data_IF_944153453684
#
_entry.id   IF_944153453684
#
_cell.length_a   1.000
_cell.length_b   1.000
_cell.length_c   1.000
_cell.angle_alpha   90.00
_cell.angle_beta   90.00
_cell.angle_gamma   90.00
#
_symmetry.space_group_name_H-M   'P 1'
#
loop_
_entity.id
_entity.type
_entity.pdbx_description
1 polymer ?
#
# COMPACT_ATOMS: atom_id res chain seq x y z
N UNK A 1 6.54 -5.90 -18.30
CA UNK A 1 5.93 -6.89 -17.25
C UNK A 1 4.63 -5.88 -16.76
N UNK A 2 3.34 -6.55 -16.40
CA UNK A 2 2.26 -6.06 -15.91
C UNK A 2 1.57 -6.77 -14.70
N UNK A 3 0.79 -6.44 -13.96
CA UNK A 3 -0.01 -7.32 -13.12
C UNK A 3 -1.27 -8.27 -14.40
N UNK A 4 -0.78 -9.22 -15.12
CA UNK A 4 -1.88 -9.30 -16.66
C UNK A 4 -2.58 -10.53 -15.49
N UNK A 5 -3.16 -11.51 -16.46
CA UNK A 5 -3.23 -13.00 -16.05
C UNK A 5 -2.48 -13.66 -15.35
N UNK A 6 -1.01 -13.96 -15.97
CA UNK A 6 -0.71 -14.35 -15.24
C UNK A 6 -0.27 -14.70 -14.32
N UNK A 7 0.04 -13.15 -13.66
CA UNK A 7 0.04 -12.56 -12.73
C UNK A 7 -0.66 -13.13 -11.17
N UNK A 8 -2.20 -13.06 -11.82
CA UNK A 8 -3.27 -13.83 -10.65
C UNK A 8 -3.35 -15.61 -10.38
N UNK A 9 -2.91 -15.77 -11.97
CA UNK A 9 -2.75 -17.56 -12.27
C UNK A 9 -2.16 -17.98 -11.04
N UNK A 10 -0.96 -17.08 -10.32
CA UNK A 10 -0.19 -17.78 -9.19
C UNK A 10 -0.21 -18.18 -8.10
N UNK A 11 -1.98 -17.67 -7.95
CA UNK A 11 -2.36 -18.58 -6.63
C UNK A 11 -3.70 -19.17 -7.29
N UNK A 12 -3.45 -20.20 -8.04
CA UNK A 12 -4.24 -21.28 -8.37
C UNK A 12 -3.12 -22.34 -8.89
N UNK A 13 -1.98 -22.33 -8.31
CA UNK A 13 -0.76 -23.11 -8.14
C UNK A 13 -1.08 -23.53 -6.51
N UNK A 14 -0.91 -25.19 -6.91
CA UNK A 14 -1.51 -25.44 -5.37
C UNK A 14 0.06 -25.86 -4.71
N UNK A 15 0.04 -25.94 -3.13
CA UNK A 15 0.89 -26.83 -2.27
C UNK A 15 1.94 -25.55 -2.22
N UNK A 16 2.77 -25.38 -1.17
CA UNK A 16 3.52 -24.41 -0.77
C UNK A 16 4.73 -24.14 -1.39
N UNK A 17 5.40 -25.12 -2.02
CA UNK A 17 6.31 -25.08 -2.52
C UNK A 17 6.42 -24.90 -4.33
N UNK A 18 5.55 -25.41 -4.55
CA UNK A 18 5.05 -24.49 -5.98
C UNK A 18 4.53 -23.11 -6.39
N UNK A 19 3.74 -22.87 -5.48
CA UNK A 19 3.07 -21.13 -5.35
C UNK A 19 4.25 -20.47 -4.95
N UNK A 20 5.39 -20.85 -4.18
CA UNK A 20 6.47 -20.04 -3.77
C UNK A 20 7.21 -19.71 -5.17
N UNK A 21 7.72 -20.76 -5.67
CA UNK A 21 8.13 -20.75 -6.87
C UNK A 21 7.34 -19.75 -7.72
N UNK A 22 6.14 -20.05 -8.13
CA UNK A 22 5.56 -19.05 -9.20
C UNK A 22 5.74 -17.64 -8.86
N UNK A 23 5.26 -17.41 -7.26
CA UNK A 23 5.63 -16.28 -6.88
C UNK A 23 6.95 -15.84 -7.26
N UNK A 24 8.24 -16.22 -6.95
CA UNK A 24 9.52 -15.70 -7.14
C UNK A 24 9.55 -15.68 -8.64
N UNK A 25 9.05 -16.34 -9.86
CA UNK A 25 9.55 -16.10 -10.93
C UNK A 25 8.61 -14.89 -12.06
N UNK A 26 7.17 -14.94 -11.28
CA UNK A 26 6.40 -13.83 -11.69
C UNK A 26 6.17 -12.56 -10.72
N UNK A 27 5.99 -12.98 -9.58
CA UNK A 27 5.79 -11.26 -9.08
C UNK A 27 6.91 -10.80 -8.55
N UNK A 28 7.89 -11.40 -8.30
CA UNK A 28 9.03 -10.64 -7.26
C UNK A 28 9.53 -9.79 -8.12
N UNK A 29 9.68 -10.01 -9.77
CA UNK A 29 10.24 -8.94 -10.63
C UNK A 29 8.83 -7.62 -10.96
N UNK A 30 7.87 -8.20 -10.78
CA UNK A 30 7.09 -7.02 -10.73
C UNK A 30 6.75 -5.86 -9.51
N UNK A 31 7.07 -6.88 -8.53
CA UNK A 31 7.12 -5.76 -6.85
C UNK A 31 8.65 -5.12 -7.01
N UNK A 32 9.66 -5.78 -7.52
CA UNK A 32 10.96 -4.64 -8.00
C UNK A 32 11.18 -3.74 -8.82
N UNK A 33 10.50 -3.92 -9.52
CA UNK A 33 9.98 -2.87 -10.48
C UNK A 33 9.26 -1.71 -10.14
N UNK A 34 8.06 -1.71 -9.67
CA UNK A 34 7.29 -0.97 -9.34
C UNK A 34 7.39 -0.64 -7.62
N UNK A 35 7.76 -1.22 -6.85
CA UNK A 35 8.40 -0.74 -5.48
C UNK A 35 9.40 -0.28 -6.00
N UNK A 36 10.76 -0.21 -6.78
CA UNK A 36 11.48 1.07 -6.66
C UNK A 36 10.79 2.11 -7.57
N UNK A 37 10.07 2.14 -8.43
CA UNK A 37 9.54 3.43 -9.33
C UNK A 37 8.83 4.02 -8.32
N UNK A 38 8.69 3.66 -6.96
CA UNK A 38 7.68 4.05 -6.33
C UNK A 38 8.79 4.61 -5.07
N UNK A 39 9.18 4.37 -4.62
CA UNK A 39 10.68 4.21 -3.46
C UNK A 39 10.94 5.88 -4.29
N UNK A 40 11.56 5.98 -5.56
CA UNK A 40 12.26 6.91 -6.64
C UNK A 40 11.33 7.65 -6.46
N UNK A 41 10.12 8.02 -6.63
CA UNK A 41 9.15 8.96 -7.37
C UNK A 41 8.84 9.32 -5.88
N UNK A 42 8.65 9.19 -4.94
CA UNK A 42 8.29 9.26 -3.25
C UNK A 42 9.63 10.48 -2.98
N UNK A 43 10.69 9.67 -2.64
CA UNK A 43 11.92 10.06 -2.47
C UNK A 43 11.98 11.91 -3.37
N UNK A 44 11.80 11.65 -4.68
CA UNK A 44 11.98 12.91 -5.09
C UNK A 44 10.96 13.85 -5.09
N UNK A 45 9.64 13.39 -4.42
CA UNK A 45 8.56 14.16 -4.53
C UNK A 45 8.75 15.01 -2.93
N UNK A 46 9.39 13.94 -2.07
CA UNK A 46 9.12 14.75 -0.85
C UNK A 46 10.75 15.45 -0.91
N UNK A 47 11.54 15.02 -0.88
CA UNK A 47 13.28 15.70 -0.85
C UNK A 47 13.24 14.97 0.11
N UNK A 48 13.38 13.56 0.23
CA UNK A 48 13.89 12.89 1.63
C UNK A 48 15.33 12.50 1.13
N UNK A 49 16.03 12.88 2.40
CA UNK A 49 17.60 13.07 2.53
C UNK A 49 18.06 11.57 2.14
N UNK A 50 17.01 10.28 2.63
CA UNK A 50 17.41 9.12 2.88
C UNK A 50 15.96 8.00 1.81
N UNK A 51 16.51 7.31 1.24
CA UNK A 51 16.11 6.97 -0.20
C UNK A 51 15.00 5.18 0.80
N UNK A 52 13.82 5.29 0.52
CA UNK A 52 12.58 4.29 0.78
C UNK A 52 13.30 2.84 0.80
N UNK A 53 12.92 2.62 1.80
CA UNK A 53 13.40 1.17 1.28
C UNK A 53 12.32 0.08 0.84
N UNK A 54 12.64 -0.96 0.49
CA UNK A 54 11.32 -1.91 -0.75
C UNK A 54 11.88 -3.43 -0.56
N UNK A 55 11.07 -3.80 0.25
CA UNK A 55 10.89 -4.84 0.56
C UNK A 55 9.71 -6.36 0.24
N UNK A 56 10.32 -6.64 -0.37
CA UNK A 56 9.41 -7.76 -0.73
C UNK A 56 9.15 -9.15 -0.12
N UNK A 57 7.94 -9.83 0.76
CA UNK A 57 7.28 -10.42 1.30
C UNK A 57 8.05 -11.82 1.02
N UNK A 58 8.51 -12.76 1.79
CA UNK A 58 9.70 -13.21 1.58
C UNK A 58 8.97 -14.83 2.17
N UNK A 59 7.25 -14.67 3.21
CA UNK A 59 6.74 -16.07 3.90
C UNK A 59 7.78 -16.86 3.99
N UNK A 60 8.59 -16.81 4.78
CA UNK A 60 9.60 -17.61 5.15
C UNK A 60 9.40 -18.29 6.36
N UNK A 61 8.06 -18.08 7.22
CA UNK A 61 7.66 -18.47 8.01
C UNK A 61 6.45 -19.64 7.92
N UNK A 62 6.43 -19.83 6.51
CA UNK A 62 5.36 -20.76 5.94
C UNK A 62 5.86 -22.01 6.06
N UNK A 63 5.08 -22.87 6.63
CA UNK A 63 5.89 -24.59 6.57
C UNK A 63 5.02 -25.51 5.58
N UNK A 64 3.40 -25.03 5.88
CA UNK A 64 2.95 -26.17 5.47
C UNK A 64 1.43 -25.33 4.28
N UNK A 65 1.38 -24.12 4.07
CA UNK A 65 0.03 -23.62 3.72
C UNK A 65 0.83 -22.44 2.94
N UNK A 66 0.40 -22.55 1.65
CA UNK A 66 0.82 -21.42 0.48
C UNK A 66 0.11 -19.92 1.01
N UNK A 67 0.89 -19.16 0.46
CA UNK A 67 -0.04 -17.78 0.86
C UNK A 67 -1.20 -17.60 -0.15
N UNK A 68 -2.02 -16.94 0.69
CA UNK A 68 -3.20 -16.23 -0.46
C UNK A 68 -3.19 -15.39 -1.10
N UNK A 69 -1.99 -14.40 -0.88
CA UNK A 69 -1.69 -12.90 -1.01
C UNK A 69 -0.13 -13.01 -0.50
N UNK A 70 0.52 -12.19 -1.73
CA UNK A 70 2.12 -11.82 -1.02
C UNK A 70 1.89 -9.63 -1.63
N UNK A 71 3.55 -9.26 -1.37
CA UNK A 71 3.41 -8.13 -1.27
C UNK A 71 4.66 -7.40 -1.41
N UNK A 72 5.25 -6.30 -1.79
CA UNK A 72 5.93 -5.34 -1.58
C UNK A 72 5.74 -4.27 -0.91
N UNK A 73 6.74 -4.20 0.43
CA UNK A 73 6.30 -3.08 0.89
C UNK A 73 7.12 -2.03 0.65
N UNK A 74 7.27 -0.86 0.61
CA UNK A 74 8.27 0.97 0.71
C UNK A 74 7.91 1.48 1.71
N UNK A 75 9.35 1.50 2.18
CA UNK A 75 8.98 2.41 3.89
C UNK A 75 10.26 1.60 4.83
N UNK A 76 9.78 2.14 5.83
CA UNK A 76 10.34 1.24 6.92
C UNK A 76 11.60 1.84 7.09
N UNK A 77 12.69 0.74 7.41
CA UNK A 77 14.31 0.62 7.73
C UNK A 77 14.69 -0.40 7.29
N UNK A 78 15.74 -0.48 7.25
CA UNK A 78 16.83 -1.83 6.13
C UNK A 78 16.65 -2.71 7.29
N UNK A 79 15.89 -3.05 8.28
CA UNK A 79 15.95 -4.35 8.74
C UNK A 79 13.85 -4.32 8.44
N UNK A 80 13.04 -4.18 8.32
CA UNK A 80 11.88 -4.35 7.90
C UNK A 80 10.61 -3.10 7.94
N UNK A 81 9.85 -3.17 7.62
CA UNK A 81 9.13 -2.38 7.19
C UNK A 81 7.77 -2.28 8.50
N UNK A 82 7.28 -3.13 9.46
CA UNK A 82 6.35 -3.28 10.05
C UNK A 82 6.45 -2.84 11.50
N UNK A 83 7.12 -2.10 11.58
CA UNK A 83 7.03 -0.99 12.53
C UNK A 83 6.35 0.49 12.56
N UNK A 84 6.58 0.73 11.08
CA UNK A 84 6.07 1.67 10.83
C UNK A 84 5.18 1.83 9.78
N UNK A 85 4.57 2.82 9.57
CA UNK A 85 3.01 2.98 7.84
C UNK A 85 4.35 2.93 6.79
N UNK A 86 3.40 2.29 5.94
CA UNK A 86 4.56 2.10 4.92
C UNK A 86 3.42 1.94 3.40
N UNK A 87 3.74 2.46 2.64
CA UNK A 87 3.22 1.85 1.37
C UNK A 87 3.26 0.41 1.00
N UNK A 88 2.72 -0.16 0.08
CA UNK A 88 2.05 -1.59 0.10
C UNK A 88 1.31 -1.81 -1.77
N UNK A 89 2.11 -2.94 -2.03
CA UNK A 89 1.43 -3.43 -3.34
C UNK A 89 1.63 -4.59 -3.26
N UNK A 90 -0.24 -5.32 -2.69
CA UNK A 90 -0.22 -6.70 -2.89
C UNK A 90 -1.15 -7.00 -3.60
N UNK A 91 -0.81 -8.27 -4.22
CA UNK A 91 -2.13 -8.69 -5.06
C UNK A 91 -2.68 -9.94 -4.23
N UNK A 92 -3.63 -10.60 -4.54
CA UNK A 92 -4.13 -11.92 -4.34
C UNK A 92 -5.04 -12.33 -5.55
N UNK A 93 -5.66 -13.23 -5.58
CA UNK A 93 -6.38 -14.05 -6.66
C UNK A 93 -7.67 -13.30 -7.34
N UNK A 94 -7.74 -12.03 -6.12
CA UNK A 94 -9.06 -11.65 -7.02
C UNK A 94 -8.61 -9.87 -7.12
N UNK A 95 -7.39 -9.30 -6.62
CA UNK A 95 -7.46 -7.74 -6.95
C UNK A 95 -5.71 -8.08 -6.72
N UNK A 96 -5.60 -6.59 -7.33
CA UNK A 96 -4.14 -5.92 -6.94
C UNK A 96 -4.52 -4.44 -5.87
N UNK A 97 -4.07 -4.58 -4.82
CA UNK A 97 -3.97 -3.39 -4.01
C UNK A 97 -2.56 -2.38 -3.86
N UNK A 98 -2.75 -0.78 -4.02
CA UNK A 98 -2.26 -0.23 -3.51
C UNK A 98 -2.86 0.63 -2.15
N UNK A 99 -1.88 0.54 -1.53
CA UNK A 99 -2.19 1.13 -0.26
C UNK A 99 -1.31 1.67 0.93
N UNK A 100 -2.27 2.57 1.86
CA UNK A 100 -0.97 2.66 3.34
C UNK A 100 -1.16 1.80 4.26
N UNK A 101 -0.60 1.28 4.39
CA UNK A 101 -0.71 -0.52 5.02
C UNK A 101 0.29 0.07 6.81
N UNK A 102 -0.87 -0.51 7.98
CA UNK A 102 -0.45 -0.09 9.05
C UNK A 102 -0.55 -1.68 9.97
N UNK A 103 0.33 -2.13 9.76
CA UNK A 103 -0.08 -4.12 9.67
C UNK A 103 0.92 -4.61 10.88
N UNK A 104 0.40 -5.41 11.67
CA UNK A 104 1.22 -6.60 12.95
C UNK A 104 1.84 -5.32 13.42
N UNK A 105 1.23 -4.64 14.17
CA UNK A 105 1.17 -3.62 15.55
C UNK A 105 2.51 -2.65 15.37
N UNK A 106 2.56 -1.66 14.69
CA UNK A 106 3.41 -0.45 14.36
C UNK A 106 3.82 -0.03 15.40
N UNK A 107 4.57 0.57 15.65
CA UNK A 107 4.83 1.56 16.46
C UNK A 107 4.00 2.74 16.18
N UNK A 108 3.86 3.44 17.25
CA UNK A 108 2.82 4.48 17.39
C UNK A 108 0.93 4.09 16.60
N UNK A 109 0.83 3.25 16.67
CA UNK A 109 -0.43 2.88 16.08
C UNK A 109 -1.46 3.30 16.81
N UNK A 110 -1.43 3.75 18.09
CA UNK A 110 -2.55 4.21 18.84
C UNK A 110 -2.25 5.90 18.87
N UNK A 111 -1.03 6.59 18.77
CA UNK A 111 -1.27 7.52 18.24
C UNK A 111 -1.75 7.98 16.88
N UNK A 112 -1.52 7.31 15.79
CA UNK A 112 -1.85 7.69 14.27
C UNK A 112 -3.09 7.03 14.32
N UNK A 113 -3.71 6.05 15.49
CA UNK A 113 -5.54 6.24 14.53
C UNK A 113 -6.11 7.41 15.43
N UNK A 114 -5.97 7.90 16.75
CA UNK A 114 -6.11 8.88 17.73
C UNK A 114 -6.18 9.59 16.42
N UNK A 115 -5.01 10.17 15.82
CA UNK A 115 -4.77 11.65 15.07
C UNK A 115 -5.78 11.17 13.91
N UNK A 116 -6.13 10.26 13.19
CA UNK A 116 -7.29 9.98 11.86
C UNK A 116 -8.18 9.95 12.77
N UNK A 117 -8.72 9.46 13.56
CA UNK A 117 -10.14 9.48 13.99
C UNK A 117 -10.57 11.50 14.05
N UNK A 118 -10.04 11.63 15.17
CA UNK A 118 -9.96 13.54 14.89
C UNK A 118 -10.15 14.19 13.88
N UNK A 119 -9.24 13.66 12.63
CA UNK A 119 -9.54 14.00 11.38
C UNK A 119 -10.12 13.21 10.27
N UNK A 120 -11.23 12.49 10.63
CA UNK A 120 -12.19 11.49 10.39
C UNK A 120 -12.86 12.62 9.06
N UNK A 121 -12.96 13.74 8.91
CA UNK A 121 -13.95 14.19 7.85
C UNK A 121 -12.70 14.81 6.46
N UNK A 122 -11.34 14.40 7.04
CA UNK A 122 -10.65 14.24 5.73
C UNK A 122 -10.63 13.32 4.55
N UNK A 123 -11.37 11.92 5.01
CA UNK A 123 -11.06 11.09 4.63
C UNK A 123 -12.46 10.74 3.18
N UNK A 124 -13.74 11.83 4.22
CA UNK A 124 -14.56 12.61 2.90
C UNK A 124 -14.39 12.83 1.59
N UNK A 125 -12.97 13.93 1.70
CA UNK A 125 -12.42 14.41 0.21
C UNK A 125 -11.78 13.23 -0.66
N UNK A 126 -11.66 12.46 -0.23
CA UNK A 126 -11.38 10.95 -0.59
C UNK A 126 -12.15 10.44 -1.95
N UNK A 127 -11.76 10.37 -3.33
CA UNK A 127 -12.63 9.69 -4.14
C UNK A 127 -13.07 8.21 -3.63
N UNK A 128 -14.52 8.28 -4.11
CA UNK A 128 -15.40 6.78 -3.86
C UNK A 128 -14.67 5.41 -4.36
N UNK A 129 -13.54 5.92 -5.21
CA UNK A 129 -12.79 4.38 -5.51
C UNK A 129 -11.96 3.93 -4.53
N UNK A 130 -11.62 4.73 -3.21
CA UNK A 130 -10.52 3.91 -2.44
C UNK A 130 -11.49 3.31 -1.42
N UNK A 131 -10.72 2.19 -1.02
CA UNK A 131 -11.08 0.97 -0.21
C UNK A 131 -10.60 1.40 1.85
N UNK A 132 -11.23 0.55 2.63
CA UNK A 132 -10.18 -0.25 3.73
C UNK A 132 -10.70 -1.63 3.51
N UNK A 133 -9.19 -1.99 3.78
CA UNK A 133 -8.81 -3.62 4.45
C UNK A 133 -8.24 -3.55 5.52
N UNK A 134 -9.33 -4.00 7.09
CA UNK A 134 -8.80 -3.87 8.05
C UNK A 134 -8.15 -5.38 8.42
N UNK A 135 -8.09 -6.33 7.35
CA UNK A 135 -7.51 -7.22 7.90
C UNK A 135 -6.41 -7.94 6.57
N UNK A 136 -5.16 -8.10 6.62
CA UNK A 136 -4.50 -8.07 5.51
C UNK A 136 -4.58 -9.78 5.51
N UNK A 137 -4.86 -10.32 6.22
CA UNK A 137 -4.90 -11.86 5.68
C UNK A 137 -6.13 -12.56 5.07
N UNK A 138 -7.56 -11.46 4.97
CA UNK A 138 -8.46 -11.87 4.24
C UNK A 138 -8.67 -10.99 3.04
N UNK A 139 -9.36 -11.71 2.09
CA UNK A 139 -9.59 -11.43 0.80
C UNK A 139 -10.81 -10.20 0.22
N UNK A 140 -11.12 -9.26 2.19
CA UNK A 140 -12.51 -8.25 2.10
C UNK A 140 -11.51 -7.07 2.01
N UNK A 141 -12.40 -6.22 1.39
CA UNK A 141 -12.36 -4.70 1.54
C UNK A 141 -13.66 -3.99 2.01
N UNK A 142 -13.96 -3.02 1.82
CA UNK A 142 -14.59 -2.30 2.49
C UNK A 142 -14.82 -0.71 1.27
N UNK A 143 -15.83 0.06 1.13
CA UNK A 143 -15.80 0.77 0.27
C UNK A 143 -15.09 2.21 1.06
N UNK A 144 -14.58 3.05 1.07
CA UNK A 144 -14.56 3.85 2.35
C UNK A 144 -15.19 4.91 2.53
N UNK A 145 -15.83 5.42 1.75
CA UNK A 145 -17.22 5.74 1.99
C UNK A 145 -18.04 5.59 2.37
N UNK A 146 -18.27 4.10 2.88
CA UNK A 146 -19.36 3.49 3.72
C UNK A 146 -18.67 3.06 4.67
N UNK A 147 -17.39 3.52 5.17
CA UNK A 147 -17.16 3.36 6.67
C UNK A 147 -17.08 4.41 7.79
N UNK A 148 -17.63 4.09 8.74
CA UNK A 148 -17.69 5.14 9.75
C UNK A 148 -15.82 5.31 10.43
N UNK A 149 -15.17 5.71 9.34
CA UNK A 149 -13.84 6.24 9.80
C UNK A 149 -13.60 6.66 10.87
N UNK A 150 -14.66 7.52 12.05
CA UNK A 150 -13.96 7.83 12.83
C UNK A 150 -14.02 6.86 14.21
N UNK A 151 -15.39 6.14 14.21
CA UNK A 151 -15.51 4.93 14.45
C UNK A 151 -14.59 3.87 14.53
N UNK A 152 -14.13 3.74 13.45
CA UNK A 152 -13.31 2.39 13.16
C UNK A 152 -11.63 3.01 13.46
N UNK A 153 -11.23 4.05 13.45
CA UNK A 153 -10.09 4.54 13.99
C UNK A 153 -10.16 4.49 15.91
N UNK A 154 -10.91 4.67 16.27
CA UNK A 154 -11.47 4.96 17.95
C UNK A 154 -11.40 3.57 17.99
N UNK A 155 -11.74 2.71 17.85
CA UNK A 155 -11.85 1.45 17.96
C UNK A 155 -10.17 1.01 17.80
N UNK A 156 -9.35 1.14 16.57
CA UNK A 156 -8.23 0.97 16.14
C UNK A 156 -6.85 1.49 17.67
N UNK A 157 -7.64 2.84 18.21
CA UNK A 157 -7.07 3.54 18.89
C UNK A 157 -6.86 2.40 20.31
N UNK A 158 -8.19 1.74 20.80
CA UNK A 158 -8.05 1.46 21.75
C UNK A 158 -8.03 -0.45 22.25
N UNK A 159 -8.25 -1.08 20.74
CA UNK A 159 -7.93 -2.26 20.49
C UNK A 159 -6.02 -3.19 20.55
N UNK A 160 -5.86 -4.28 20.70
CA UNK A 160 -4.85 -4.70 20.85
C UNK A 160 -4.74 -5.38 19.51
N UNK A 161 -3.13 -5.29 18.84
CA UNK A 161 -3.74 -5.87 17.21
C UNK A 161 -4.52 -5.55 16.20
N UNK A 162 -5.05 -3.94 16.22
CA UNK A 162 -5.66 -3.75 15.17
C UNK A 162 -4.77 -3.30 13.76
N UNK A 163 -5.14 -3.82 12.83
CA UNK A 163 -4.63 -3.25 11.56
C UNK A 163 -5.68 -2.48 11.26
N UNK A 164 -5.25 -1.87 9.58
CA UNK A 164 -5.66 -1.29 8.77
C UNK A 164 -5.25 -0.75 7.81
N UNK A 165 -5.64 -0.80 6.20
CA UNK A 165 -4.67 -0.45 5.12
C UNK A 165 -5.25 0.31 3.88
N UNK A 166 -5.37 1.38 3.99
CA UNK A 166 -6.43 2.65 3.01
C UNK A 166 -5.31 2.57 1.76
N UNK A 167 -6.39 2.43 0.72
CA UNK A 167 -6.09 3.05 -0.85
C UNK A 167 -7.36 2.53 -1.50
N UNK A 168 -6.61 1.75 -3.22
CA UNK A 168 -7.14 1.50 -3.98
C UNK A 168 -7.19 0.15 -4.63
N UNK A 169 -7.94 -0.53 -5.14
CA UNK A 169 -7.87 -1.70 -5.33
C UNK A 169 -8.23 -2.10 -7.11
N UNK A 170 -7.47 -2.93 -8.29
CA UNK A 170 -7.55 -3.28 -9.23
C UNK A 170 -7.82 -4.44 -9.63
N UNK A 171 -9.04 -4.53 -10.04
CA UNK A 171 -9.28 -6.67 -10.80
C UNK A 171 -9.07 -7.21 -11.43
N UNK A 172 -8.73 -8.21 -11.73
CA UNK A 172 -8.17 -8.98 -12.63
C UNK A 172 -8.68 -8.30 -14.54
N UNK A 173 -7.64 -8.13 -15.56
CA UNK A 173 -8.66 -7.76 -16.26
C UNK A 173 -9.13 -5.84 -16.46
N UNK A 174 -9.23 -5.10 -15.49
CA UNK A 174 -9.60 -4.16 -15.47
C UNK A 174 -8.89 -3.22 -16.07
N UNK A 175 -9.33 -1.59 -16.70
CA UNK A 175 -8.46 -0.85 -17.41
C UNK A 175 -7.22 -0.28 -16.70
N UNK A 176 -7.56 -0.35 -15.42
CA UNK A 176 -6.13 0.67 -14.89
C UNK A 176 -5.12 -0.49 -14.66
N UNK A 177 -5.12 -1.73 -14.88
CA UNK A 177 -4.06 -2.97 -14.79
C UNK A 177 -3.62 -2.87 -16.50
N UNK A 178 -4.80 -2.97 -17.56
CA UNK A 178 -4.39 -2.68 -18.96
C UNK A 178 -3.32 -1.89 -19.56
N UNK A 179 -2.82 -0.47 -19.12
CA UNK A 179 -2.01 0.62 -19.65
C UNK A 179 -0.86 0.08 -18.92
N UNK A 180 -0.18 -0.79 -19.27
CA UNK A 180 1.17 -0.94 -18.98
C UNK A 180 2.14 -0.62 -17.46
N UNK A 181 1.34 -0.80 -16.80
CA UNK A 181 1.61 -0.32 -15.50
C UNK A 181 0.01 -0.19 -14.68
N UNK A 182 -0.06 -0.56 -13.43
CA UNK A 182 -0.91 0.20 -12.72
C UNK A 182 -1.36 1.72 -12.94
N UNK A 183 -2.62 2.24 -13.55
CA UNK A 183 -2.97 3.70 -13.23
C UNK A 183 -4.44 3.52 -12.46
N UNK A 184 -4.06 4.95 -11.58
CA UNK A 184 -5.52 5.10 -11.02
C UNK A 184 -5.87 7.14 -11.76
N UNK A 185 -6.83 7.14 -11.84
CA UNK A 185 -7.03 8.29 -11.77
C UNK A 185 -7.93 8.83 -10.61
N UNK A 186 -6.73 10.08 -9.92
CA UNK A 186 -8.11 10.67 -8.73
C UNK A 186 -7.85 12.29 -8.57
N UNK A 187 -8.44 12.65 -7.70
CA UNK A 187 -8.32 13.99 -6.67
C UNK A 187 -7.55 13.86 -5.77
N UNK A 188 -6.25 15.01 -5.65
CA UNK A 188 -5.36 15.19 -4.30
C UNK A 188 -6.00 15.06 -3.22
N UNK A 189 -5.74 15.02 -1.82
CA UNK A 189 -6.27 14.92 -0.91
C UNK A 189 -4.49 15.08 -0.30
N UNK A 190 -4.17 16.37 0.65
CA UNK A 190 -3.33 16.03 1.47
C UNK A 190 -3.40 16.07 2.73
N UNK A 191 -3.09 15.07 3.55
CA UNK A 191 -2.76 14.92 4.89
C UNK A 191 -1.68 15.55 5.66
N UNK A 192 -1.67 16.78 6.25
CA UNK A 192 -0.11 16.98 7.08
C UNK A 192 -0.82 16.45 8.43
N UNK A 193 -0.07 15.70 8.81
CA UNK A 193 -0.06 15.17 9.80
C UNK A 193 1.07 15.33 11.04
N UNK A 194 0.77 16.24 12.20
CA UNK A 194 1.82 16.41 13.40
C UNK A 194 1.37 15.02 14.55
N UNK A 195 2.18 14.14 14.86
CA UNK A 195 2.35 13.59 16.32
C UNK A 195 3.20 14.07 16.60
N UNK A 196 3.24 14.40 18.11
CA UNK A 196 4.00 15.05 18.80
C UNK A 196 5.68 14.71 19.36
N UNK A 197 5.89 13.21 18.64
CA UNK A 197 7.15 12.52 18.46
C UNK A 197 7.45 12.40 16.81
N UNK A 198 6.56 11.99 16.45
CA UNK A 198 7.05 12.16 14.60
C UNK A 198 5.91 12.58 13.29
N UNK A 199 6.86 13.46 12.89
CA UNK A 199 6.36 14.12 11.53
C UNK A 199 5.83 13.21 10.52
N UNK A 200 4.34 12.97 10.54
CA UNK A 200 4.48 11.90 9.24
C UNK A 200 3.37 12.89 8.68
N UNK A 201 3.85 12.83 6.87
CA UNK A 201 3.19 13.33 6.50
C UNK A 201 2.84 12.99 5.59
N UNK A 202 1.61 12.41 5.04
CA UNK A 202 1.12 11.73 4.46
C UNK A 202 0.24 12.55 3.60
N UNK A 203 0.89 12.26 2.35
CA UNK A 203 0.34 13.11 0.94
C UNK A 203 -0.41 11.80 0.12
N UNK A 204 -1.49 11.58 -0.37
CA UNK A 204 -2.34 10.85 -1.33
C UNK A 204 -2.32 11.84 -2.34
N UNK A 205 -1.42 11.02 -3.31
CA UNK A 205 -0.98 11.58 -4.98
C UNK A 205 -0.88 10.43 -5.49
N UNK A 206 -1.60 10.41 -6.67
CA UNK A 206 -1.55 9.18 -7.52
C UNK A 206 -0.17 8.32 -8.04
N UNK A 207 0.00 7.66 -8.38
CA UNK A 207 1.12 6.65 -8.86
C UNK A 207 0.82 6.58 -9.83
N UNK A 208 1.38 7.41 -11.13
CA UNK A 208 1.25 6.81 -12.21
C UNK A 208 2.16 5.99 -13.05
N UNK A 209 1.66 5.57 -13.98
CA UNK A 209 2.39 4.71 -15.07
C UNK A 209 3.67 5.39 -15.36
N UNK A 210 4.94 4.53 -15.08
CA UNK A 210 6.29 5.23 -15.50
C UNK A 210 6.05 4.32 -17.15
N UNK A 211 5.63 5.21 -18.05
CA UNK A 211 5.78 5.01 -19.09
C UNK A 211 7.13 5.97 -20.08
N UNK A 212 8.03 4.98 -20.43
CA UNK A 212 9.38 5.20 -20.67
C UNK A 212 9.48 5.91 -21.71
N UNK A 213 8.32 6.86 -22.14
CA UNK A 213 8.20 7.69 -23.07
C UNK A 213 8.00 8.86 -23.82
N UNK A 214 7.14 9.62 -21.98
CA UNK A 214 6.90 11.21 -22.01
C UNK A 214 7.70 11.49 -21.01
N UNK A 215 8.63 12.84 -20.99
CA UNK A 215 9.01 13.56 -20.24
C UNK A 215 8.46 14.50 -20.25
N UNK A 216 6.78 14.77 -20.26
CA UNK A 216 5.72 15.92 -20.00
C UNK A 216 4.81 15.19 -18.98
N UNK A 217 5.24 15.98 -17.72
CA UNK A 217 4.95 15.85 -16.48
C UNK A 217 3.26 16.49 -16.71
N UNK A 218 2.30 15.44 -17.00
CA UNK A 218 0.98 16.00 -16.79
C UNK A 218 0.27 16.14 -15.35
N UNK A 219 -0.41 17.43 -15.33
CA UNK A 219 -0.65 17.74 -14.04
C UNK A 219 -1.70 17.37 -13.16
N UNK A 220 -1.94 15.94 -13.25
CA UNK A 220 -2.97 15.33 -12.68
C UNK A 220 -3.35 13.87 -12.42
N UNK A 221 -1.97 13.50 -11.99
CA UNK A 221 -1.49 12.23 -11.38
C UNK A 221 -0.91 12.06 -9.58
N UNK A 222 -1.57 11.17 -8.94
CA UNK A 222 -0.97 11.28 -7.64
C UNK A 222 -0.91 9.69 -7.09
N UNK A 223 -0.36 9.92 -5.81
CA UNK A 223 0.43 8.91 -4.87
C UNK A 223 0.05 8.93 -3.57
N UNK A 224 -0.44 8.02 -2.92
CA UNK A 224 0.15 7.65 -1.37
C UNK A 224 0.83 8.11 -1.06
N UNK A 225 1.46 8.52 0.04
CA UNK A 225 2.74 8.80 0.59
C UNK A 225 2.78 9.09 2.19
N UNK A 226 3.24 8.09 2.68
CA UNK A 226 3.66 7.76 4.37
C UNK A 226 5.09 8.40 4.50
N UNK A 227 5.17 9.22 4.76
CA UNK A 227 7.08 9.83 5.29
C UNK A 227 7.01 9.98 6.67
N UNK A 228 8.05 8.64 7.64
CA UNK A 228 8.02 8.72 9.15
C UNK A 228 9.64 9.85 9.21
N UNK A 229 9.17 11.10 9.53
CA UNK A 229 11.02 11.25 9.97
C UNK A 229 11.01 11.18 11.29
N UNK A 230 11.74 10.39 11.74
CA UNK A 230 12.47 10.22 13.71
C UNK A 230 13.37 11.36 13.19
N UNK A 231 12.86 12.60 14.14
CA UNK A 231 14.40 13.74 14.56
C UNK A 231 14.50 12.91 16.21
N UNK A 232 15.29 12.54 16.05
CA UNK A 232 16.13 12.03 17.52
C UNK A 232 16.39 13.53 17.55
#
# INVERSE_FOLDING_TARGET
MTFDAAAFSVFDVDGLDGRMEAIRAQLWPLFNKYGRSIAEHVQLRLELEQPLFVHVAKHLRRTAYAPESTWVAIGGDKRGYKKYPHFQIAINAQYVAIVLACIDNPLHEKGIAADFSSRASDFDDLSFDYVLIADHTRVSYEALSEVDCKGFFERVASVKKAEWMIGRVAQPGSAELALNGISFKTKTCVFPMTVRTINIKIFVREVITASKTDTTIDNGNFAMIAVINENI
#
